data_IF_775392160103
#
_entry.id   IF_775392160103
#
_cell.length_a   1.000
_cell.length_b   1.000
_cell.length_c   1.000
_cell.angle_alpha   90.00
_cell.angle_beta   90.00
_cell.angle_gamma   90.00
#
_symmetry.space_group_name_H-M   'P 1'
#
loop_
_entity.id
_entity.type
_entity.pdbx_description
1 polymer ?
#
# COMPACT_ATOMS: atom_id res chain seq x y z
N UNK A 1 1.58 7.24 16.43
CA UNK A 1 2.13 5.71 16.20
C UNK A 1 3.41 6.42 16.49
N UNK A 2 4.90 5.71 17.16
CA UNK A 2 5.95 5.94 17.51
C UNK A 2 7.06 5.55 16.73
N UNK A 3 8.19 5.64 16.37
CA UNK A 3 9.41 4.81 16.09
C UNK A 3 10.44 5.06 16.97
N UNK A 4 11.32 4.12 17.56
CA UNK A 4 12.24 4.36 18.79
C UNK A 4 12.67 3.47 18.22
N UNK A 5 14.32 3.79 17.97
CA UNK A 5 15.89 3.03 18.12
C UNK A 5 16.91 3.53 18.92
N UNK A 6 17.79 2.85 19.34
CA UNK A 6 18.97 2.81 20.22
C UNK A 6 19.49 4.19 20.18
N UNK A 7 19.83 5.22 18.91
CA UNK A 7 20.49 6.06 19.15
C UNK A 7 19.67 7.67 19.38
N UNK A 8 18.48 7.19 19.63
CA UNK A 8 17.39 8.13 19.89
C UNK A 8 17.30 8.60 21.30
N UNK A 9 17.29 9.76 21.67
CA UNK A 9 16.76 10.07 23.10
C UNK A 9 15.11 9.36 23.49
N UNK A 10 14.44 10.38 22.40
CA UNK A 10 13.26 10.08 22.74
C UNK A 10 12.55 9.47 21.55
N UNK A 11 11.50 8.81 21.48
CA UNK A 11 10.60 8.21 20.77
C UNK A 11 10.36 9.25 19.50
N UNK A 12 10.26 8.68 18.44
CA UNK A 12 9.69 9.56 17.16
C UNK A 12 8.27 9.56 17.03
N UNK A 13 7.28 10.82 16.95
CA UNK A 13 5.91 10.65 16.46
C UNK A 13 5.84 10.29 15.08
N UNK A 14 5.44 9.42 14.50
CA UNK A 14 4.67 9.19 13.13
C UNK A 14 2.88 9.30 13.14
N UNK A 15 2.58 10.73 12.84
CA UNK A 15 1.57 11.31 12.54
C UNK A 15 0.87 10.95 10.85
N UNK A 16 0.94 11.85 10.28
CA UNK A 16 0.78 10.94 8.69
C UNK A 16 1.73 10.59 8.03
N UNK A 17 1.77 11.78 6.75
CA UNK A 17 3.82 11.41 6.29
C UNK A 17 4.75 12.10 7.03
N UNK A 18 5.25 11.20 7.54
CA UNK A 18 6.61 11.55 8.03
C UNK A 18 7.92 11.74 7.60
N UNK A 19 8.68 12.53 7.58
CA UNK A 19 10.14 12.33 6.58
C UNK A 19 11.02 12.32 7.85
N UNK A 20 11.97 10.87 7.72
CA UNK A 20 12.96 10.51 8.68
C UNK A 20 13.85 10.39 7.74
N UNK A 21 15.03 12.05 8.17
CA UNK A 21 16.25 12.10 7.23
C UNK A 21 17.56 11.26 8.14
N UNK A 22 18.10 10.50 7.64
CA UNK A 22 19.05 10.43 8.60
C UNK A 22 20.43 10.70 7.79
N UNK A 23 21.82 11.22 8.53
CA UNK A 23 22.61 11.81 7.35
C UNK A 23 23.80 11.13 7.52
N UNK A 24 24.20 10.04 8.61
CA UNK A 24 24.78 9.04 8.57
C UNK A 24 24.60 7.90 8.06
N UNK A 25 25.65 7.84 6.84
CA UNK A 25 25.35 6.12 6.27
C UNK A 25 25.40 4.89 7.01
N UNK A 26 26.15 5.03 7.59
CA UNK A 26 26.41 3.58 8.38
C UNK A 26 24.86 3.71 9.44
N UNK A 27 24.51 4.60 10.05
CA UNK A 27 23.13 4.55 10.72
C UNK A 27 21.63 4.42 9.84
N UNK A 28 22.08 5.28 8.49
CA UNK A 28 20.88 4.83 7.78
C UNK A 28 21.05 3.36 7.22
N UNK A 29 21.73 2.71 7.14
CA UNK A 29 22.13 1.44 6.29
C UNK A 29 21.91 0.57 7.22
N UNK A 30 22.24 0.83 8.39
CA UNK A 30 21.90 -0.23 9.62
C UNK A 30 20.50 -0.06 10.17
N UNK A 31 20.01 0.81 9.87
CA UNK A 31 17.89 1.47 9.94
C UNK A 31 17.61 0.50 9.34
N UNK A 32 17.84 1.04 7.77
CA UNK A 32 17.16 0.29 6.54
C UNK A 32 17.24 -1.24 6.61
N UNK A 33 18.71 -1.96 7.19
CA UNK A 33 18.16 -3.61 7.40
C UNK A 33 17.22 -3.76 8.67
N UNK A 34 17.43 -2.71 9.81
CA UNK A 34 16.73 -3.53 11.15
C UNK A 34 15.15 -3.41 10.43
N UNK A 35 14.56 -2.26 9.17
CA UNK A 35 13.32 -2.27 8.83
C UNK A 35 12.74 -3.65 8.13
N UNK A 36 14.31 -4.58 7.67
CA UNK A 36 13.89 -5.62 6.69
C UNK A 36 13.98 -6.76 7.55
N UNK A 37 14.49 -6.66 8.54
CA UNK A 37 15.23 -7.60 9.49
C UNK A 37 13.85 -7.51 10.98
N UNK A 38 12.82 -6.64 10.49
CA UNK A 38 12.28 -6.43 11.59
C UNK A 38 11.38 -7.56 12.79
N UNK A 39 11.53 -7.14 13.62
CA UNK A 39 10.74 -8.33 14.73
C UNK A 39 10.34 -7.93 15.83
N UNK A 40 9.57 -8.73 16.66
CA UNK A 40 9.54 -7.82 18.20
C UNK A 40 11.13 -8.04 19.13
N UNK A 41 11.69 -8.66 18.87
CA UNK A 41 13.34 -8.28 19.47
C UNK A 41 14.11 -7.85 19.15
N UNK A 42 13.86 -7.15 17.76
CA UNK A 42 14.83 -6.25 16.93
C UNK A 42 15.29 -4.70 17.77
N UNK A 43 16.45 -4.68 17.86
CA UNK A 43 16.70 -2.62 18.28
C UNK A 43 15.51 -2.08 18.07
N UNK A 44 14.96 -1.95 16.67
CA UNK A 44 13.85 -1.02 16.28
C UNK A 44 12.37 -1.43 17.27
N UNK A 45 11.89 -0.28 17.42
CA UNK A 45 10.69 -0.71 18.17
C UNK A 45 9.30 0.67 17.53
N UNK A 46 8.82 -0.46 16.79
CA UNK A 46 7.23 0.09 16.09
C UNK A 46 6.57 0.01 17.19
N UNK A 47 5.69 0.78 17.55
CA UNK A 47 4.32 1.09 18.88
C UNK A 47 3.11 1.71 18.70
N UNK A 48 2.19 1.37 19.34
CA UNK A 48 1.49 1.96 19.24
C UNK A 48 0.80 3.44 20.52
N UNK A 49 -0.18 4.55 20.94
CA UNK A 49 -0.18 5.52 21.53
C UNK A 49 -0.47 4.30 23.03
N UNK A 50 -1.05 2.97 22.84
CA UNK A 50 -0.95 2.24 23.61
C UNK A 50 0.31 1.11 24.21
N UNK A 51 1.28 1.52 23.27
CA UNK A 51 2.79 0.61 23.35
C UNK A 51 2.76 -0.59 23.62
N UNK A 52 1.75 -0.62 22.44
CA UNK A 52 1.49 -2.03 21.56
C UNK A 52 2.59 -2.27 20.26
N UNK A 53 3.55 -2.96 20.92
CA UNK A 53 4.44 -3.48 18.86
C UNK A 53 3.67 -3.66 18.18
N UNK A 54 4.07 -2.65 16.89
CA UNK A 54 3.53 -3.10 15.51
C UNK A 54 3.68 -4.70 14.92
N UNK A 55 2.85 -5.54 14.59
CA UNK A 55 3.53 -6.35 14.05
C UNK A 55 4.16 -6.71 12.69
N UNK A 56 5.04 -7.78 12.44
CA UNK A 56 5.71 -7.48 11.22
C UNK A 56 4.55 -7.73 9.74
N UNK A 57 3.88 -8.77 10.17
CA UNK A 57 2.75 -8.79 9.42
C UNK A 57 1.67 -7.41 8.79
N UNK A 58 1.91 -6.27 9.93
CA UNK A 58 1.17 -4.58 9.16
C UNK A 58 1.99 -3.75 9.16
N UNK A 59 3.84 -3.90 9.21
CA UNK A 59 4.28 -3.67 8.06
C UNK A 59 4.46 -3.69 7.24
N UNK A 60 4.91 -2.24 6.20
CA UNK A 60 4.97 -2.62 4.96
C UNK A 60 6.19 -1.52 4.25
N UNK A 61 7.11 -2.31 3.74
CA UNK A 61 8.07 -1.71 3.27
C UNK A 61 8.61 -2.00 1.89
N UNK A 62 8.98 -0.71 1.11
CA UNK A 62 9.08 -0.62 -0.34
C UNK A 62 10.16 0.66 -0.30
N UNK A 63 11.26 -0.61 -1.30
CA UNK A 63 12.17 0.29 -1.33
C UNK A 63 12.39 -0.08 -3.05
N UNK A 64 12.16 -0.48 -3.63
CA UNK A 64 12.42 -0.80 -5.30
C UNK A 64 10.67 -0.76 -5.37
N UNK A 65 10.79 0.59 -5.84
CA UNK A 65 9.25 1.32 -6.13
C UNK A 65 8.64 0.73 -7.92
N UNK A 66 9.25 0.25 -8.36
CA UNK A 66 8.89 -0.25 -10.06
C UNK A 66 8.90 -1.83 -9.42
N UNK A 67 9.51 -2.48 -9.18
CA UNK A 67 9.17 -3.53 -8.38
C UNK A 67 8.13 -4.25 -7.82
N UNK A 68 7.66 -3.28 -6.58
CA UNK A 68 6.29 -3.21 -6.00
C UNK A 68 5.58 -4.42 -6.98
N UNK A 69 4.91 -5.26 -6.58
CA UNK A 69 3.80 -5.96 -7.06
C UNK A 69 2.27 -5.15 -6.35
N UNK A 70 2.11 -4.61 -7.43
CA UNK A 70 0.54 -3.75 -6.91
C UNK A 70 -0.36 -5.27 -7.10
N UNK A 71 0.29 -6.00 -7.61
CA UNK A 71 -1.36 -6.93 -8.72
C UNK A 71 -0.86 -8.48 -8.02
N UNK A 72 -0.58 -8.12 -6.09
CA UNK A 72 -0.25 -9.76 -6.17
C UNK A 72 -1.92 -10.30 -5.68
N UNK A 73 -1.74 -11.85 -5.44
CA UNK A 73 -3.07 -12.57 -5.60
C UNK A 73 -3.99 -11.78 -4.22
N UNK A 74 -3.38 -11.28 -3.34
CA UNK A 74 -3.95 -10.80 -2.57
C UNK A 74 -4.65 -9.73 -2.37
N UNK A 75 -4.31 -8.97 -3.03
CA UNK A 75 -4.68 -7.87 -3.46
C UNK A 75 -5.81 -8.14 -4.87
N UNK A 76 -5.64 -8.28 -5.80
CA UNK A 76 -6.52 -8.78 -6.84
C UNK A 76 -7.96 -9.44 -6.07
N UNK A 77 -7.54 -10.35 -5.36
CA UNK A 77 -9.28 -10.45 -4.33
C UNK A 77 -9.81 -9.61 -3.64
N UNK A 78 -8.91 -8.48 -2.97
CA UNK A 78 -9.36 -7.53 -2.32
C UNK A 78 -10.50 -6.60 -3.47
N UNK A 79 -9.87 -5.99 -4.37
CA UNK A 79 -10.38 -5.09 -5.42
C UNK A 79 -11.61 -6.01 -6.60
N UNK A 80 -11.28 -7.36 -6.35
CA UNK A 80 -12.49 -7.95 -6.45
C UNK A 80 -13.79 -8.03 -6.42
N UNK A 81 -13.66 -8.28 -4.80
CA UNK A 81 -14.68 -8.12 -3.78
C UNK A 81 -15.33 -6.67 -3.68
N UNK A 82 -13.71 -6.03 -3.45
CA UNK A 82 -14.37 -4.02 -3.73
C UNK A 82 -15.63 -4.16 -4.85
N UNK A 83 -15.13 -4.31 -6.09
CA UNK A 83 -15.85 -4.05 -7.23
C UNK A 83 -17.26 -4.94 -7.37
N UNK A 84 -17.36 -6.36 -6.53
CA UNK A 84 -18.74 -6.49 -6.31
C UNK A 84 -19.47 -5.96 -5.46
N UNK A 85 -18.55 -5.50 -4.54
CA UNK A 85 -20.02 -4.68 -3.25
C UNK A 85 -20.28 -3.66 -3.82
N UNK A 86 -19.30 -2.83 -5.04
CA UNK A 86 -19.79 -1.57 -5.75
C UNK A 86 -20.90 -1.75 -6.38
N UNK A 87 -20.91 -3.29 -7.14
CA UNK A 87 -21.91 -3.75 -8.24
C UNK A 87 -23.57 -3.50 -7.23
N UNK A 88 -23.15 -4.37 -6.05
CA UNK A 88 -24.17 -4.17 -4.95
C UNK A 88 -24.97 -3.39 -4.35
N UNK A 89 -24.26 -2.07 -4.57
CA UNK A 89 -24.81 -0.56 -3.99
C UNK A 89 -25.30 -0.26 -5.16
N UNK A 90 -25.48 -0.89 -6.50
CA UNK A 90 -26.16 -0.29 -7.60
C UNK A 90 -27.13 -1.60 -8.53
N UNK A 91 -28.28 -1.87 -7.72
CA UNK A 91 -29.06 -2.99 -7.95
C UNK A 91 -29.67 -2.58 -9.01
N UNK A 92 -29.91 -1.74 -9.94
CA UNK A 92 -30.26 -1.86 -11.21
C UNK A 92 -28.93 -2.58 -11.73
N UNK A 93 -27.84 -2.11 -12.11
CA UNK A 93 -26.64 -2.30 -13.31
C UNK A 93 -26.67 -3.92 -12.58
N UNK A 94 -26.56 -4.28 -11.43
CA UNK A 94 -26.11 -5.53 -10.98
C UNK A 94 -27.44 -6.74 -11.63
N UNK A 95 -28.62 -6.41 -11.57
CA UNK A 95 -30.28 -7.16 -11.96
C UNK A 95 -29.83 -7.03 -13.80
N UNK A 96 -28.95 -6.02 -14.19
CA UNK A 96 -29.08 -6.12 -15.75
C UNK A 96 -27.82 -7.17 -16.18
N UNK A 97 -26.61 -7.07 -15.60
CA UNK A 97 -25.57 -8.10 -15.20
C UNK A 97 -26.13 -9.66 -15.54
N UNK A 98 -26.62 -9.55 -14.51
CA UNK A 98 -27.02 -11.13 -14.05
C UNK A 98 -28.22 -11.27 -14.84
N UNK A 99 -28.83 -10.82 -15.43
CA UNK A 99 -30.12 -10.86 -16.93
C UNK A 99 -28.97 -11.27 -17.77
N UNK A 100 -28.26 -10.40 -18.72
CA UNK A 100 -26.63 -11.39 -19.45
C UNK A 100 -26.39 -12.66 -19.24
N UNK A 101 -25.83 -12.52 -17.82
CA UNK A 101 -25.38 -14.01 -17.64
C UNK A 101 -26.11 -15.03 -17.58
N UNK A 102 -27.53 -14.82 -17.51
CA UNK A 102 -28.40 -15.54 -17.31
C UNK A 102 -28.64 -15.94 -18.95
N UNK A 103 -28.98 -15.34 -19.66
CA UNK A 103 -29.12 -15.51 -21.33
C UNK A 103 -27.86 -16.01 -21.74
N UNK A 104 -26.40 -15.46 -21.77
CA UNK A 104 -25.73 -16.73 -21.89
C UNK A 104 -24.81 -18.36 -21.28
N UNK A 105 -25.43 -18.24 -19.88
CA UNK A 105 -26.04 -19.80 -19.44
C UNK A 105 -27.42 -20.38 -20.49
N UNK A 106 -28.19 -19.53 -20.72
CA UNK A 106 -29.26 -20.16 -21.13
C UNK A 106 -28.87 -21.20 -22.92
N UNK A 107 -28.27 -19.69 -23.39
CA UNK A 107 -27.43 -20.09 -24.67
C UNK A 107 -26.66 -21.36 -24.42
N UNK A 108 -25.90 -21.43 -23.98
CA UNK A 108 -24.53 -22.74 -23.64
C UNK A 108 -25.25 -23.65 -23.19
N UNK A 109 -26.74 -23.76 -22.61
CA UNK A 109 -27.44 -25.14 -21.97
C UNK A 109 -28.21 -26.25 -23.01
N UNK A 110 -28.00 -24.89 -24.17
CA UNK A 110 -28.85 -25.38 -25.36
C UNK A 110 -27.67 -26.53 -25.67
N UNK A 111 -26.71 -25.99 -26.53
CA UNK A 111 -25.54 -26.49 -27.19
C UNK A 111 -25.02 -27.65 -25.99
N UNK A 112 -25.28 -27.62 -24.23
CA UNK A 112 -24.53 -28.67 -23.46
C UNK A 112 -26.17 -29.80 -23.90
N UNK A 113 -27.29 -29.59 -23.61
CA UNK A 113 -27.75 -30.61 -24.22
C UNK A 113 -28.24 -31.34 -25.55
N UNK A 114 -27.51 -30.66 -26.49
CA UNK A 114 -27.55 -31.26 -27.76
C UNK A 114 -25.98 -32.09 -27.88
N UNK A 115 -24.89 -32.33 -26.56
CA UNK A 115 -24.01 -33.19 -26.58
C UNK A 115 -24.47 -34.46 -26.05
N UNK A 116 -24.05 -35.40 -26.61
CA UNK A 116 -24.16 -37.19 -26.42
C UNK A 116 -23.14 -37.50 -24.68
N UNK A 117 -22.85 -36.47 -24.55
CA UNK A 117 -22.87 -36.23 -22.82
C UNK A 117 -23.92 -36.14 -21.58
N UNK A 118 -23.72 -36.73 -21.16
CA UNK A 118 -24.49 -35.86 -19.70
C UNK A 118 -23.82 -34.92 -19.02
N UNK A 119 -23.87 -33.92 -19.02
CA UNK A 119 -23.08 -32.36 -19.11
C UNK A 119 -23.64 -31.78 -18.13
N UNK A 120 -23.55 -31.33 -17.00
CA UNK A 120 -23.73 -30.48 -15.62
C UNK A 120 -23.09 -29.55 -15.73
N UNK A 121 -23.39 -28.10 -15.66
CA UNK A 121 -22.68 -26.82 -15.04
C UNK A 121 -23.41 -26.06 -14.12
N UNK A 122 -22.77 -25.36 -13.63
CA UNK A 122 -23.34 -24.07 -12.52
C UNK A 122 -23.50 -23.03 -13.41
N UNK A 123 -24.00 -22.18 -12.15
CA UNK A 123 -24.27 -20.09 -12.49
C UNK A 123 -23.15 -19.46 -12.53
N UNK A 124 -23.23 -18.26 -13.58
CA UNK A 124 -22.17 -17.71 -13.99
C UNK A 124 -22.09 -16.71 -12.80
N UNK A 125 -21.41 -16.46 -11.96
CA UNK A 125 -21.62 -15.61 -10.80
C UNK A 125 -20.61 -14.02 -11.43
N UNK A 126 -21.55 -13.55 -10.58
CA UNK A 126 -20.41 -11.59 -11.07
C UNK A 126 -19.05 -11.77 -10.68
N UNK A 127 -18.35 -12.14 -9.37
CA UNK A 127 -17.00 -12.36 -8.97
C UNK A 127 -16.20 -13.34 -10.05
N UNK A 128 -16.97 -14.39 -11.28
CA UNK A 128 -16.06 -14.75 -11.87
C UNK A 128 -16.27 -14.44 -13.25
N UNK A 129 -16.96 -13.42 -13.38
CA UNK A 129 -16.99 -12.51 -14.75
C UNK A 129 -15.99 -11.46 -14.57
N UNK A 130 -15.79 -10.75 -13.25
CA UNK A 130 -14.55 -9.98 -12.95
C UNK A 130 -13.46 -10.71 -12.84
N UNK A 131 -13.38 -11.95 -12.62
CA UNK A 131 -12.11 -12.67 -12.90
C UNK A 131 -11.97 -12.89 -14.42
N UNK A 132 -12.76 -13.19 -15.10
CA UNK A 132 -12.91 -13.70 -16.25
C UNK A 132 -12.16 -12.51 -17.32
N UNK A 133 -12.53 -11.38 -16.90
CA UNK A 133 -12.13 -9.73 -17.39
C UNK A 133 -11.04 -9.33 -17.51
N UNK A 134 -10.08 -9.95 -16.47
CA UNK A 134 -8.55 -9.82 -15.98
C UNK A 134 -8.50 -8.47 -15.42
N UNK A 135 -9.06 -8.13 -14.59
CA UNK A 135 -9.16 -6.93 -13.59
C UNK A 135 -8.49 -6.96 -12.76
N UNK A 136 -7.16 -5.59 -12.92
CA UNK A 136 -6.20 -5.58 -12.76
C UNK A 136 -5.66 -4.66 -12.51
N UNK A 137 -4.66 -3.78 -11.89
CA UNK A 137 -4.52 -2.32 -11.85
C UNK A 137 -3.29 -2.36 -13.02
N UNK A 138 -3.66 -1.37 -13.75
CA UNK A 138 -2.62 -1.15 -14.22
C UNK A 138 -1.09 -0.42 -14.17
N UNK A 139 -0.12 -0.51 -15.04
CA UNK A 139 1.68 -0.51 -14.40
C UNK A 139 2.40 -0.22 -15.45
N UNK A 140 2.06 -0.30 -16.48
CA UNK A 140 3.25 -0.62 -17.71
C UNK A 140 3.53 0.91 -18.33
N UNK A 141 2.71 1.98 -17.77
CA UNK A 141 2.84 3.48 -18.16
C UNK A 141 3.79 4.20 -17.30
N UNK A 142 3.66 3.62 -15.88
CA UNK A 142 4.17 4.37 -14.38
C UNK A 142 5.36 5.26 -14.30
N UNK A 143 5.13 6.43 -14.32
CA UNK A 143 6.42 7.54 -13.52
C UNK A 143 6.57 6.33 -12.17
N UNK A 144 8.22 7.43 -11.47
CA UNK A 144 8.04 6.66 -10.63
C UNK A 144 6.80 7.13 -9.01
N UNK A 145 6.41 8.47 -9.91
CA UNK A 145 5.55 9.43 -8.73
C UNK A 145 4.43 8.89 -9.08
N UNK A 146 3.92 8.06 -10.30
CA UNK A 146 2.49 7.76 -10.24
C UNK A 146 2.60 6.46 -9.49
N UNK A 147 3.81 5.77 -9.57
CA UNK A 147 3.65 4.43 -8.96
C UNK A 147 3.57 4.37 -7.45
N UNK A 148 4.40 5.47 -6.80
CA UNK A 148 4.14 5.49 -5.26
C UNK A 148 2.84 5.77 -5.22
N UNK A 149 2.02 6.80 -5.94
CA UNK A 149 0.75 6.97 -5.75
C UNK A 149 0.03 5.54 -5.79
N UNK A 150 0.38 4.90 -6.50
CA UNK A 150 -0.81 3.21 -6.75
C UNK A 150 -0.26 2.26 -5.68
N UNK A 151 0.88 2.76 -4.70
CA UNK A 151 1.28 2.05 -3.92
C UNK A 151 0.35 2.77 -2.54
N UNK A 152 0.49 3.83 -2.40
CA UNK A 152 -0.43 4.44 -1.78
C UNK A 152 -1.73 4.08 -1.07
N UNK A 153 -2.94 3.87 -2.93
CA UNK A 153 -3.88 3.54 -2.99
C UNK A 153 -4.12 1.92 -2.50
N UNK A 154 -2.95 1.22 -3.07
CA UNK A 154 -2.84 -0.52 -2.48
C UNK A 154 -2.49 -0.15 -1.12
N UNK A 155 -1.91 0.28 -0.33
CA UNK A 155 -1.82 0.45 1.21
C UNK A 155 -3.24 1.15 1.84
N UNK A 156 -3.82 1.63 1.11
CA UNK A 156 -5.42 2.22 1.85
C UNK A 156 -6.17 1.13 1.98
N UNK A 157 -6.30 0.26 1.13
CA UNK A 157 -6.97 -0.92 0.85
C UNK A 157 -6.40 -2.31 1.48
N UNK A 158 -5.24 -2.59 1.58
CA UNK A 158 -4.66 -3.00 3.05
C UNK A 158 -4.69 -2.93 4.54
N UNK A 159 -6.41 -3.19 4.85
CA UNK A 159 -6.53 -2.81 6.24
C UNK A 159 -6.00 -3.08 7.31
N UNK A 160 -5.20 -4.34 7.18
CA UNK A 160 -3.87 -4.76 8.10
C UNK A 160 -2.70 -4.47 7.86
N UNK A 161 -2.80 -3.40 7.08
CA UNK A 161 -0.78 -2.26 7.39
C UNK A 161 -1.51 -1.63 7.84
N UNK A 162 -0.37 -1.33 8.59
CA UNK A 162 -1.06 -0.11 9.44
C UNK A 162 0.24 0.91 9.74
N UNK A 163 1.61 0.72 8.82
CA UNK A 163 2.79 1.12 8.37
C UNK A 163 3.40 0.84 7.22
N UNK A 164 3.35 2.06 6.40
CA UNK A 164 4.13 2.08 5.07
C UNK A 164 5.51 3.00 5.34
N UNK A 165 6.30 2.22 4.57
CA UNK A 165 7.98 3.07 4.48
C UNK A 165 8.28 2.68 3.60
N UNK A 166 8.17 4.17 2.50
CA UNK A 166 9.15 4.31 1.69
C UNK A 166 10.80 4.56 2.17
N UNK A 167 11.57 3.69 1.31
CA UNK A 167 13.38 3.93 1.41
C UNK A 167 14.10 4.41 0.27
N UNK A 168 14.45 5.99 1.32
CA UNK A 168 15.15 6.86 -0.29
C UNK A 168 14.38 6.69 -1.89
N UNK A 169 13.10 7.16 -1.16
CA UNK A 169 12.11 7.58 -2.56
C UNK A 169 12.11 8.55 -3.04
N UNK A 170 12.61 9.96 -1.83
CA UNK A 170 12.67 11.45 -2.38
C UNK A 170 14.14 11.56 -2.97
N UNK A 171 14.39 10.68 -3.37
CA UNK A 171 15.95 11.25 -4.64
C UNK A 171 15.36 10.90 -5.87
N UNK A 172 14.14 10.69 -6.00
CA UNK A 172 13.35 9.95 -7.63
C UNK A 172 12.19 11.28 -8.00
N UNK A 173 12.09 11.81 -6.54
CA UNK A 173 10.61 13.11 -6.63
C UNK A 173 10.88 14.41 -6.62
N UNK A 174 10.50 15.05 -7.46
CA UNK A 174 10.41 16.47 -7.56
C UNK A 174 9.62 16.70 -6.13
N UNK A 175 9.48 18.31 -6.01
CA UNK A 175 9.25 19.18 -4.41
C UNK A 175 7.54 18.99 -4.85
N UNK A 176 7.41 19.23 -5.78
CA UNK A 176 5.63 18.87 -6.28
C UNK A 176 5.32 17.49 -6.09
N UNK A 177 5.98 16.66 -6.82
CA UNK A 177 5.67 15.40 -6.70
C UNK A 177 5.57 14.78 -5.42
N UNK A 178 6.35 15.26 -4.24
CA UNK A 178 6.49 15.16 -2.93
C UNK A 178 5.33 15.63 -2.06
N UNK A 179 4.79 16.93 -2.36
CA UNK A 179 3.65 17.88 -2.03
C UNK A 179 2.83 16.48 -2.27
N UNK A 180 1.98 16.03 -3.29
CA UNK A 180 0.94 15.90 -3.55
C UNK A 180 0.98 14.52 -2.88
N UNK A 181 2.42 13.67 -2.76
CA UNK A 181 1.96 12.58 -1.85
C UNK A 181 1.63 12.77 -0.27
N UNK A 182 2.51 13.91 0.30
CA UNK A 182 1.87 14.51 1.35
C UNK A 182 0.66 14.89 1.60
N UNK A 183 0.01 15.72 0.61
CA UNK A 183 -1.45 15.67 1.06
C UNK A 183 -2.14 14.91 0.90
N UNK A 184 -1.89 13.77 -0.14
CA UNK A 184 -3.22 12.60 -0.19
C UNK A 184 -2.98 11.46 0.81
N UNK A 185 -1.39 11.34 1.79
CA UNK A 185 -1.12 10.67 2.71
C UNK A 185 -1.80 11.45 3.80
N UNK A 186 -2.17 12.30 4.35
CA UNK A 186 -2.73 13.59 5.25
C UNK A 186 -4.59 13.51 4.92
N UNK A 187 -4.93 13.30 3.42
CA UNK A 187 -5.96 13.31 3.37
C UNK A 187 -7.00 11.87 3.42
N UNK A 188 -5.73 10.68 3.22
CA UNK A 188 -6.10 9.53 3.11
C UNK A 188 -6.52 9.14 4.63
N UNK A 189 -5.86 9.72 5.73
CA UNK A 189 -5.23 9.52 7.00
C UNK A 189 -4.26 8.12 7.49
N UNK A 190 -3.37 8.02 6.25
CA UNK A 190 -2.65 6.86 6.72
C UNK A 190 -1.09 7.04 7.47
N UNK A 191 -1.17 6.33 7.75
CA UNK A 191 0.75 6.28 8.61
C UNK A 191 2.24 5.79 7.24
N UNK A 192 3.08 7.00 7.27
CA UNK A 192 3.84 6.73 5.95
C UNK A 192 4.82 7.28 6.64
N UNK A 193 6.20 6.62 6.31
CA UNK A 193 7.62 6.91 7.00
C UNK A 193 8.21 7.09 5.68
N UNK A 194 8.63 8.28 5.09
CA UNK A 194 10.10 8.58 3.85
C UNK A 194 11.25 8.67 4.99
N UNK A 195 12.22 7.61 4.47
CA UNK A 195 13.30 7.30 5.14
C UNK A 195 14.52 7.50 4.49
N UNK A 196 15.05 8.68 4.32
CA UNK A 196 16.17 9.61 3.24
C UNK A 196 17.73 9.53 3.48
N UNK A 197 18.20 9.38 2.95
CA UNK A 197 19.50 9.99 3.76
C UNK A 197 20.09 11.31 3.60
N UNK A 198 19.01 11.98 3.38
CA UNK A 198 19.36 13.40 2.96
C UNK A 198 17.84 14.29 2.97
N UNK A 199 18.51 15.87 3.62
CA UNK A 199 16.87 16.32 3.82
C UNK A 199 16.54 16.68 2.13
N UNK A 200 15.05 16.47 3.13
CA UNK A 200 13.89 16.17 1.54
C UNK A 200 13.17 17.93 1.47
N UNK A 201 14.24 18.56 0.60
CA UNK A 201 13.63 20.11 0.64
C UNK A 201 13.37 20.37 1.65
N UNK A 202 12.22 21.83 1.91
CA UNK A 202 11.89 22.57 2.84
C UNK A 202 10.64 21.76 3.64
N UNK A 203 10.37 20.36 3.38
CA UNK A 203 8.94 20.06 4.02
C UNK A 203 9.44 19.51 5.99
N UNK A 204 8.32 19.60 6.33
CA UNK A 204 8.62 19.61 7.90
C UNK A 204 9.16 17.84 7.70
N UNK A 205 10.11 18.16 8.54
CA UNK A 205 11.16 16.06 8.73
C UNK A 205 11.78 16.50 10.17
N UNK A 206 12.27 15.08 9.95
CA UNK A 206 12.77 14.72 11.36
C UNK A 206 14.52 14.84 10.93
N UNK A 207 15.27 14.78 11.38
CA UNK A 207 16.64 15.06 10.94
C UNK A 207 17.92 14.36 11.83
N UNK A 208 18.11 13.16 11.64
CA UNK A 208 19.19 12.55 12.88
C UNK A 208 20.15 13.03 11.89
N UNK A 209 20.93 14.06 12.62
CA UNK A 209 22.50 14.44 12.34
C UNK A 209 24.06 13.90 12.55
N UNK A 210 24.92 13.94 12.01
CA UNK A 210 26.31 13.38 11.79
C UNK A 210 26.86 13.00 13.60
N UNK A 211 25.99 13.76 14.43
CA UNK A 211 26.45 13.92 15.74
C UNK A 211 25.27 13.06 16.97
N UNK A 212 24.51 12.38 15.87
CA UNK A 212 23.62 11.62 16.52
C UNK A 212 22.23 12.89 17.60
N UNK A 213 21.94 13.87 16.92
CA UNK A 213 20.64 14.71 17.75
C UNK A 213 19.90 14.49 16.45
N UNK A 214 18.84 14.67 17.56
CA UNK A 214 17.84 14.34 16.51
C UNK A 214 16.96 15.96 16.77
N UNK A 215 16.67 16.80 15.31
CA UNK A 215 16.35 18.13 15.42
C UNK A 215 14.83 18.13 14.44
N UNK A 216 13.98 18.89 14.97
CA UNK A 216 12.56 18.94 14.50
C UNK A 216 12.49 20.01 13.62
N UNK A 217 12.88 19.89 12.12
CA UNK A 217 13.10 21.13 11.07
C UNK A 217 11.89 20.94 10.27
N UNK A 218 11.75 22.72 10.15
CA UNK A 218 10.81 23.42 9.30
C UNK A 218 8.76 22.58 10.05
N UNK A 219 9.01 22.28 10.83
CA UNK A 219 7.79 21.83 11.90
C UNK A 219 6.84 23.18 12.76
N UNK A 220 5.88 23.84 11.53
CA UNK A 220 5.41 24.82 12.53
C UNK A 220 4.41 24.49 13.26
#
# INVERSE_FOLDING_TARGET
MKINFPILDEPIEILDATILTVEDVTVFSNLVRQFYSYSEECDLKLFDEKLRSLKVSELLLVTDIFGFDVNSQSMLKLIHADLESQLNDKPEVKSMIEQLANTITELLSYECLENDLDLEYDEITILELIKALGVKIETQSDTIFEKCFEILQVYNYLSKKKLLIFVNSGAYLTKNEMEKLIEYIKLSNQKVIFLEPRRLYDFPQYVLDSDYFLIAENMN
#
